data_IF_607620780858
#
_entry.id   IF_607620780858
#
_cell.length_a   1.000
_cell.length_b   1.000
_cell.length_c   1.000
_cell.angle_alpha   90.00
_cell.angle_beta   90.00
_cell.angle_gamma   90.00
#
_symmetry.space_group_name_H-M   'P 1'
#
loop_
_entity.id
_entity.type
_entity.pdbx_description
1 polymer ?
#
# COMPACT_ATOMS: atom_id res chain seq x y z
N UNK A 1 7.56 21.37 29.66
CA UNK A 1 7.47 20.25 28.66
C UNK A 1 6.86 19.79 27.47
N UNK A 2 5.09 19.75 27.90
CA UNK A 2 4.38 19.16 26.93
C UNK A 2 4.39 19.97 25.71
N UNK A 3 4.72 21.36 25.61
CA UNK A 3 4.25 22.24 24.49
C UNK A 3 5.08 22.68 23.19
N UNK A 4 6.32 21.48 23.68
CA UNK A 4 7.45 21.44 22.56
C UNK A 4 7.21 20.19 21.78
N UNK A 5 6.52 19.24 22.19
CA UNK A 5 6.08 17.98 21.64
C UNK A 5 5.17 18.37 20.60
N UNK A 6 3.89 19.38 21.11
CA UNK A 6 3.02 19.42 20.06
C UNK A 6 3.24 20.39 19.50
N UNK A 7 4.54 21.35 19.26
CA UNK A 7 4.96 22.19 18.67
C UNK A 7 5.61 21.00 17.08
N UNK A 8 6.35 20.43 17.42
CA UNK A 8 7.27 19.29 16.57
C UNK A 8 6.03 18.55 15.90
N UNK A 9 4.81 18.05 16.46
CA UNK A 9 3.89 17.36 15.82
C UNK A 9 3.25 18.27 14.61
N UNK A 10 3.17 18.99 15.65
CA UNK A 10 2.27 20.21 14.26
C UNK A 10 2.85 20.31 13.38
N UNK A 11 4.33 20.88 12.90
CA UNK A 11 5.07 20.77 12.27
C UNK A 11 5.23 19.81 11.25
N UNK A 12 6.01 18.74 12.19
CA UNK A 12 5.55 17.51 11.38
C UNK A 12 4.90 17.07 10.93
N UNK A 13 3.42 16.81 11.22
CA UNK A 13 2.59 16.49 10.96
C UNK A 13 1.65 17.99 10.40
N UNK A 14 1.92 18.94 9.50
CA UNK A 14 1.38 19.44 8.75
C UNK A 14 0.86 19.41 7.30
N UNK A 15 0.18 19.92 6.90
CA UNK A 15 -0.71 19.03 5.88
C UNK A 15 0.74 19.86 4.34
N UNK A 16 1.15 20.69 4.93
CA UNK A 16 2.70 21.20 3.67
C UNK A 16 3.35 20.77 3.65
N UNK A 17 4.10 19.86 5.02
CA UNK A 17 5.25 18.90 5.04
C UNK A 17 5.16 17.39 4.74
N UNK A 18 4.03 17.15 4.79
CA UNK A 18 2.94 15.90 4.40
C UNK A 18 3.47 15.83 2.84
N UNK A 19 2.73 16.68 1.85
CA UNK A 19 3.19 17.27 0.50
C UNK A 19 4.37 17.32 0.16
N UNK A 20 5.29 17.86 0.68
CA UNK A 20 6.88 17.50 0.83
C UNK A 20 7.38 16.40 1.16
N UNK A 21 6.73 15.39 1.71
CA UNK A 21 7.89 14.18 2.19
C UNK A 21 7.19 13.05 1.38
N UNK A 22 6.22 13.44 0.87
CA UNK A 22 5.20 12.86 -0.80
C UNK A 22 5.91 12.81 -1.86
N UNK A 23 6.42 14.00 -2.22
CA UNK A 23 7.01 14.32 -3.10
C UNK A 23 8.32 13.84 -3.06
N UNK A 24 8.99 13.89 -2.05
CA UNK A 24 10.09 13.64 -2.01
C UNK A 24 10.43 12.05 -1.74
N UNK A 25 9.69 11.48 -1.30
CA UNK A 25 9.59 9.77 -1.24
C UNK A 25 9.46 9.32 -2.64
N UNK A 26 7.92 9.58 -3.52
CA UNK A 26 8.17 9.67 -4.97
C UNK A 26 9.46 9.76 -5.84
N UNK A 27 10.38 10.97 -5.81
CA UNK A 27 11.37 11.41 -6.01
C UNK A 27 12.84 9.93 -6.07
N UNK A 28 12.81 10.07 -4.67
CA UNK A 28 13.88 8.76 -4.32
C UNK A 28 13.17 7.41 -4.86
N UNK A 29 12.13 6.98 -4.69
CA UNK A 29 11.21 5.50 -5.10
C UNK A 29 11.72 5.49 -6.42
N UNK A 30 11.32 6.09 -7.24
CA UNK A 30 11.78 6.43 -8.52
C UNK A 30 13.29 6.54 -9.25
N UNK A 31 14.22 7.16 -8.58
CA UNK A 31 15.57 7.31 -8.52
C UNK A 31 15.87 6.07 -7.95
N UNK A 32 15.92 5.24 -7.21
CA UNK A 32 16.29 4.14 -6.55
C UNK A 32 16.07 2.99 -7.53
N UNK A 33 14.76 2.87 -8.27
CA UNK A 33 13.89 1.90 -9.01
C UNK A 33 15.61 1.80 -10.60
N UNK A 34 15.27 3.80 -10.72
CA UNK A 34 15.84 3.10 -12.37
C UNK A 34 17.61 3.06 -11.56
N UNK A 35 18.33 3.43 -10.74
CA UNK A 35 19.38 3.06 -10.26
C UNK A 35 19.65 1.34 -9.68
N UNK A 36 18.84 0.85 -9.60
CA UNK A 36 18.54 -0.61 -9.03
C UNK A 36 18.16 -1.59 -10.09
N UNK A 37 17.52 -1.32 -11.66
CA UNK A 37 17.56 -1.65 -12.49
C UNK A 37 18.94 -1.84 -13.45
N UNK A 38 19.25 -0.52 -13.28
CA UNK A 38 20.38 -0.22 -14.24
C UNK A 38 21.48 -1.36 -13.37
N UNK A 39 21.90 -0.76 -12.12
CA UNK A 39 22.55 -2.22 -11.92
C UNK A 39 22.41 -3.76 -12.02
N UNK A 40 21.16 -4.52 -12.06
CA UNK A 40 20.72 -5.79 -12.57
C UNK A 40 20.96 -5.88 -13.83
N UNK A 41 20.77 -4.88 -14.52
CA UNK A 41 20.97 -5.17 -16.28
C UNK A 41 22.56 -5.00 -16.67
N UNK A 42 23.16 -4.38 -15.28
CA UNK A 42 25.02 -4.59 -15.96
C UNK A 42 25.42 -5.88 -15.41
N UNK A 43 25.26 -6.73 -14.29
CA UNK A 43 25.38 -7.54 -14.06
C UNK A 43 24.51 -8.73 -14.83
N UNK A 44 23.55 -8.69 -15.37
CA UNK A 44 23.20 -9.58 -16.45
C UNK A 44 23.83 -9.59 -17.84
N UNK A 45 24.10 -8.04 -18.26
CA UNK A 45 25.06 -8.51 -18.96
C UNK A 45 26.54 -8.75 -19.24
N UNK A 46 27.19 -9.12 -17.68
CA UNK A 46 28.63 -9.89 -17.27
C UNK A 46 29.24 -8.33 -17.42
N UNK A 47 28.64 -7.61 -17.64
CA UNK A 47 29.88 -5.64 -17.78
C UNK A 47 30.15 -5.62 -16.27
N UNK A 48 29.62 -5.99 -15.00
CA UNK A 48 29.88 -6.21 -13.63
C UNK A 48 29.77 -7.14 -12.97
N UNK A 49 30.80 -7.81 -12.39
CA UNK A 49 30.49 -8.97 -11.74
C UNK A 49 30.17 -8.84 -10.39
N UNK A 50 29.05 -8.58 -9.53
CA UNK A 50 28.60 -8.33 -8.24
C UNK A 50 28.10 -9.85 -7.63
N UNK A 51 28.28 -10.52 -7.67
CA UNK A 51 28.22 -12.03 -7.64
C UNK A 51 27.12 -12.29 -7.58
N UNK A 52 26.40 -13.33 -8.07
CA UNK A 52 25.06 -13.77 -8.32
C UNK A 52 24.30 -14.79 -7.50
N UNK A 53 24.90 -14.28 -6.21
CA UNK A 53 24.57 -15.30 -4.67
C UNK A 53 23.41 -14.64 -4.05
N UNK A 54 22.87 -13.41 -4.75
CA UNK A 54 21.01 -12.94 -4.54
C UNK A 54 20.31 -12.99 -5.80
N UNK A 55 19.17 -12.99 -5.77
CA UNK A 55 18.38 -13.09 -6.46
C UNK A 55 17.79 -11.40 -7.19
N UNK A 56 18.14 -10.89 -5.97
CA UNK A 56 18.21 -9.46 -6.06
C UNK A 56 18.64 -8.72 -7.23
N UNK A 57 20.00 -9.20 -7.55
CA UNK A 57 20.90 -8.50 -8.89
C UNK A 57 21.07 -9.72 -9.86
N UNK A 58 20.15 -10.77 -9.84
CA UNK A 58 19.89 -11.42 -11.24
C UNK A 58 18.29 -11.02 -11.84
N UNK A 59 18.09 -10.88 -11.26
CA UNK A 59 16.32 -10.99 -12.10
C UNK A 59 16.02 -9.38 -12.06
N UNK A 60 15.69 -8.64 -13.55
CA UNK A 60 15.59 -7.61 -13.53
C UNK A 60 13.88 -7.32 -12.96
N UNK A 61 12.88 -8.02 -12.56
CA UNK A 61 11.72 -7.98 -11.62
C UNK A 61 12.01 -7.55 -10.26
N UNK A 62 13.35 -7.84 -9.95
CA UNK A 62 13.87 -7.58 -8.27
C UNK A 62 14.16 -6.03 -8.43
N UNK A 63 14.40 -5.25 -8.98
CA UNK A 63 14.29 -3.78 -9.55
C UNK A 63 13.00 -2.96 -8.48
N UNK A 64 12.14 -3.50 -8.51
CA UNK A 64 10.59 -3.36 -8.27
C UNK A 64 10.57 -2.96 -6.68
N UNK A 65 11.50 -3.83 -5.79
CA UNK A 65 11.46 -3.87 -4.89
C UNK A 65 11.96 -3.02 -4.24
N UNK A 66 13.00 -2.20 -4.97
CA UNK A 66 13.31 -0.59 -4.13
C UNK A 66 12.21 0.50 -3.81
N UNK A 67 11.69 0.58 -5.03
CA UNK A 67 10.71 2.13 -5.10
C UNK A 67 9.30 1.39 -3.89
N UNK A 68 9.07 0.06 -4.02
CA UNK A 68 7.72 -0.60 -3.15
C UNK A 68 8.65 -0.40 -1.49
N UNK A 69 9.86 -0.64 -1.11
CA UNK A 69 10.25 -0.38 -0.04
C UNK A 69 10.52 0.61 0.42
N UNK A 70 10.54 1.47 -0.57
CA UNK A 70 10.84 3.07 -0.10
C UNK A 70 9.11 3.75 0.21
N UNK A 71 8.11 3.31 -0.96
CA UNK A 71 6.76 3.69 -0.37
C UNK A 71 6.60 3.83 0.86
N UNK A 72 6.59 2.03 1.18
CA UNK A 72 6.38 1.37 2.29
C UNK A 72 6.48 2.37 3.69
N UNK A 73 7.82 3.09 3.52
CA UNK A 73 8.27 3.83 4.86
C UNK A 73 7.40 5.29 4.77
N UNK A 74 6.94 5.42 3.23
CA UNK A 74 6.12 6.47 3.64
C UNK A 74 4.36 6.07 3.98
N UNK A 75 4.13 4.98 3.43
CA UNK A 75 2.78 4.26 4.23
C UNK A 75 2.78 4.56 5.43
N UNK A 76 3.41 3.93 6.46
CA UNK A 76 3.80 3.89 7.55
C UNK A 76 3.60 5.78 8.54
N UNK A 77 4.51 6.37 7.38
CA UNK A 77 4.13 7.63 7.85
C UNK A 77 3.00 8.18 7.54
N UNK A 78 2.22 7.85 6.84
CA UNK A 78 0.94 8.81 6.58
C UNK A 78 0.11 7.59 7.62
N UNK A 79 -0.02 6.56 7.59
CA UNK A 79 -0.59 5.49 9.11
C UNK A 79 -0.63 6.63 10.52
N UNK A 80 0.58 6.69 10.58
CA UNK A 80 0.89 7.59 11.93
C UNK A 80 0.08 8.95 12.31
N UNK A 81 0.18 9.71 10.65
CA UNK A 81 -0.36 11.18 10.07
C UNK A 81 -2.07 10.95 10.53
N UNK A 82 -2.50 10.07 10.16
CA UNK A 82 -4.04 9.63 10.16
C UNK A 82 -4.51 9.08 11.33
N UNK A 83 -4.01 8.40 12.01
CA UNK A 83 -4.41 7.65 12.63
C UNK A 83 -5.24 8.67 14.03
N UNK A 84 -5.57 9.75 14.12
CA UNK A 84 -6.00 10.72 15.42
C UNK A 84 -7.52 10.88 14.86
N UNK A 85 -7.52 10.61 12.81
CA UNK A 85 -8.83 10.96 12.62
C UNK A 85 -9.93 9.66 12.53
N UNK A 86 -11.05 9.98 12.06
CA UNK A 86 -12.47 9.47 12.96
C UNK A 86 -12.18 7.65 12.45
N UNK A 87 -12.73 6.97 13.18
CA UNK A 87 -12.71 5.53 13.25
C UNK A 87 -12.89 4.96 12.11
N UNK A 88 -14.06 5.02 11.64
CA UNK A 88 -14.15 4.93 10.26
C UNK A 88 -13.92 4.51 9.16
N UNK A 89 -12.65 6.75 9.26
CA UNK A 89 -11.65 6.97 8.25
C UNK A 89 -10.66 5.91 7.82
N UNK A 90 -10.14 5.72 9.77
CA UNK A 90 -9.35 4.33 10.03
C UNK A 90 -9.21 2.79 8.80
N UNK A 91 -10.76 2.83 9.59
CA UNK A 91 -11.12 1.45 8.99
C UNK A 91 -10.46 1.29 7.43
N UNK A 92 -11.10 2.35 6.84
CA UNK A 92 -10.85 2.20 5.10
C UNK A 92 -9.99 2.66 4.73
N UNK A 93 -8.72 3.37 5.59
CA UNK A 93 -7.51 3.37 5.07
C UNK A 93 -6.41 2.16 5.51
N UNK A 94 -6.98 2.01 6.35
CA UNK A 94 -6.12 -0.06 6.84
C UNK A 94 -6.52 -1.04 5.33
N UNK A 95 -7.68 -0.79 4.93
CA UNK A 95 -8.05 -1.61 3.50
C UNK A 95 -6.47 -1.42 2.90
N UNK A 96 -6.89 -0.02 2.38
CA UNK A 96 -5.97 0.31 1.16
C UNK A 96 -4.66 0.26 1.74
N UNK A 97 -3.90 -0.21 2.83
CA UNK A 97 -2.74 0.05 3.58
C UNK A 97 -2.36 -1.47 3.08
N UNK A 98 -3.41 -2.62 3.68
CA UNK A 98 -3.74 -4.19 3.78
C UNK A 98 -3.36 -4.76 2.29
N UNK A 99 -3.82 -3.99 2.17
CA UNK A 99 -4.22 -4.21 -0.40
C UNK A 99 -2.74 -3.67 -0.71
N UNK A 100 -2.26 -2.65 -0.38
CA UNK A 100 -0.77 -2.23 -0.98
C UNK A 100 0.48 -3.26 -0.57
N UNK A 101 0.28 -3.34 1.05
CA UNK A 101 1.31 -4.48 1.47
C UNK A 101 1.14 -6.65 1.04
N UNK A 102 0.02 -6.77 0.69
CA UNK A 102 -0.17 -8.07 -0.35
C UNK A 102 0.53 -7.75 -1.46
N UNK A 103 0.01 -6.67 -2.12
CA UNK A 103 0.32 -6.44 -3.64
C UNK A 103 2.07 -6.57 -3.48
N UNK A 104 2.45 -5.60 -2.84
CA UNK A 104 4.28 -5.83 -2.46
C UNK A 104 4.88 -7.12 -2.49
N UNK A 105 4.10 -8.27 -1.14
CA UNK A 105 4.02 -9.28 -1.09
C UNK A 105 3.95 -10.08 -1.98
N UNK A 106 3.48 -9.85 -3.05
CA UNK A 106 3.24 -10.92 -4.44
C UNK A 106 4.34 -10.26 -5.44
N UNK A 107 4.52 -9.53 -5.57
CA UNK A 107 5.68 -8.83 -6.13
C UNK A 107 7.33 -9.20 -6.26
N UNK A 108 7.61 -9.40 -4.54
CA UNK A 108 7.91 -10.28 -4.13
C UNK A 108 8.27 -11.48 -4.30
N UNK A 109 7.07 -12.54 -4.30
CA UNK A 109 6.95 -13.85 -4.63
C UNK A 109 7.21 -13.95 -6.06
N UNK A 110 6.51 -13.74 -7.19
CA UNK A 110 6.98 -13.32 -8.66
C UNK A 110 8.52 -13.30 -8.56
N UNK A 111 9.18 -12.82 -8.21
CA UNK A 111 10.44 -13.43 -8.25
C UNK A 111 11.15 -14.45 -8.15
N UNK A 112 10.96 -15.42 -7.38
CA UNK A 112 11.40 -16.58 -6.78
C UNK A 112 10.44 -17.84 -7.50
N UNK A 113 9.38 -17.47 -8.80
CA UNK A 113 8.27 -18.21 -9.40
C UNK A 113 9.54 -18.96 -10.18
N UNK A 114 8.82 -20.12 -10.48
CA UNK A 114 9.81 -21.26 -11.21
C UNK A 114 8.96 -21.62 -11.99
N UNK A 115 8.77 -21.46 -13.27
CA UNK A 115 7.61 -21.30 -14.81
C UNK A 115 8.09 -22.70 -14.91
N UNK A 116 9.25 -23.80 -14.58
CA UNK A 116 9.35 -24.44 -15.14
C UNK A 116 9.34 -25.72 -14.56
N UNK A 117 8.68 -26.01 -13.38
CA UNK A 117 8.27 -26.71 -12.26
C UNK A 117 7.43 -27.63 -12.97
N UNK A 118 7.93 -29.03 -12.97
CA UNK A 118 6.64 -29.92 -13.74
C UNK A 118 5.35 -29.73 -13.00
N UNK A 119 5.42 -29.81 -11.99
CA UNK A 119 4.42 -29.39 -10.59
C UNK A 119 4.06 -28.25 -10.15
N UNK A 120 3.54 -27.63 -10.58
CA UNK A 120 3.31 -26.03 -10.34
C UNK A 120 2.98 -25.95 -8.72
N UNK A 121 2.40 -26.82 -8.48
CA UNK A 121 1.41 -26.69 -6.81
C UNK A 121 2.05 -27.36 -5.59
N UNK A 122 3.50 -28.26 -6.26
CA UNK A 122 4.28 -28.89 -5.33
C UNK A 122 5.63 -27.96 -4.89
N UNK A 123 5.59 -26.86 -5.91
CA UNK A 123 6.85 -26.30 -5.71
C UNK A 123 6.68 -24.96 -4.77
N UNK A 124 7.03 -24.73 -3.66
CA UNK A 124 6.94 -24.09 -2.30
C UNK A 124 6.27 -22.06 -2.83
N UNK A 125 7.17 -22.17 -3.28
CA UNK A 125 7.17 -20.57 -3.87
C UNK A 125 5.84 -20.45 -4.85
N UNK A 126 5.91 -21.25 -5.79
CA UNK A 126 4.81 -21.58 -6.50
C UNK A 126 3.37 -21.38 -5.53
N UNK A 127 3.11 -21.72 -5.23
CA UNK A 127 2.24 -22.65 -4.29
C UNK A 127 1.75 -21.25 -3.49
N UNK A 128 2.56 -20.92 -2.83
CA UNK A 128 2.85 -19.48 -1.99
C UNK A 128 1.94 -18.25 -2.64
N UNK A 129 2.83 -18.07 -3.87
CA UNK A 129 2.08 -17.29 -4.89
C UNK A 129 0.67 -17.38 -4.90
N UNK A 130 0.37 -18.60 -5.37
CA UNK A 130 -0.84 -18.95 -5.72
C UNK A 130 -1.97 -18.23 -4.48
N UNK A 131 -1.65 -18.86 -2.92
CA UNK A 131 -2.36 -18.31 -2.00
C UNK A 131 -2.19 -17.22 -1.90
N UNK A 132 -1.62 -16.23 -2.09
CA UNK A 132 -1.43 -14.97 -2.21
C UNK A 132 -2.08 -13.78 -3.34
N UNK A 133 -2.53 -14.51 -4.49
CA UNK A 133 -3.21 -13.91 -5.41
C UNK A 133 -4.65 -14.56 -4.66
N UNK A 134 -4.80 -15.30 -4.52
CA UNK A 134 -6.12 -16.22 -4.07
C UNK A 134 -6.47 -15.28 -2.69
N UNK A 135 -5.80 -14.49 -2.06
CA UNK A 135 -6.18 -14.11 -0.60
C UNK A 135 -6.40 -12.81 -1.48
N UNK A 136 -5.41 -11.74 -2.01
CA UNK A 136 -6.30 -10.81 -2.47
C UNK A 136 -7.58 -10.49 -3.17
N UNK A 137 -7.89 -11.38 -3.99
CA UNK A 137 -8.81 -11.78 -4.12
C UNK A 137 -10.32 -11.80 -3.65
N UNK A 138 -9.98 -12.48 -2.75
CA UNK A 138 -11.00 -12.55 -1.15
C UNK A 138 -11.21 -11.21 -0.62
N UNK A 139 -9.55 -10.45 -0.49
CA UNK A 139 -9.79 -9.62 0.44
C UNK A 139 -10.38 -8.22 -0.15
N UNK A 140 -10.64 -7.90 -1.58
CA UNK A 140 -11.01 -6.89 -2.30
C UNK A 140 -12.37 -7.04 -2.29
N UNK A 141 -12.85 -8.60 -2.59
CA UNK A 141 -14.23 -8.48 -2.92
C UNK A 141 -14.75 -8.81 -0.89
N UNK A 142 -14.18 -8.85 0.01
CA UNK A 142 -14.83 -9.11 1.48
C UNK A 142 -14.57 -6.97 1.32
N UNK A 143 -14.05 -6.70 1.09
CA UNK A 143 -13.96 -4.77 1.29
C UNK A 143 -15.08 -4.16 0.28
N UNK A 144 -15.20 -4.90 -1.15
CA UNK A 144 -16.01 -4.15 -1.79
C UNK A 144 -17.93 -4.63 -1.27
N UNK A 145 -17.45 -5.60 -0.68
CA UNK A 145 -19.21 -6.19 0.24
C UNK A 145 -19.60 -4.98 1.40
N UNK A 146 -18.62 -4.58 2.11
CA UNK A 146 -18.32 -3.98 3.20
C UNK A 146 -18.66 -2.75 2.75
N UNK A 147 -18.14 -2.03 1.71
CA UNK A 147 -18.25 -0.59 0.98
C UNK A 147 -20.08 -0.56 0.61
N UNK A 148 -20.52 -1.74 -0.10
CA UNK A 148 -21.79 -2.01 -0.32
C UNK A 148 -22.97 -1.77 0.37
N UNK A 149 -22.66 -2.39 1.75
CA UNK A 149 -23.34 -2.39 2.89
C UNK A 149 -23.09 -1.04 3.50
N UNK A 150 -22.28 -0.34 3.66
CA UNK A 150 -21.82 0.61 4.02
C UNK A 150 -22.98 2.17 3.33
N UNK A 151 -22.78 2.17 1.92
CA UNK A 151 -23.46 2.85 1.31
C UNK A 151 -24.89 2.72 1.79
N UNK A 152 -25.60 1.76 1.58
CA UNK A 152 -27.04 1.24 1.73
C UNK A 152 -27.47 1.52 3.13
N UNK A 153 -26.83 1.53 4.24
CA UNK A 153 -26.98 2.04 5.38
C UNK A 153 -27.03 3.52 5.42
N UNK A 154 -25.95 4.29 4.77
CA UNK A 154 -25.75 6.08 4.76
C UNK A 154 -27.18 6.36 3.98
N UNK A 155 -27.96 6.33 3.08
CA UNK A 155 -28.58 6.54 2.18
C UNK A 155 -30.16 6.07 2.54
N UNK A 156 -30.27 5.36 3.61
CA UNK A 156 -31.31 4.92 4.44
C UNK A 156 -31.65 5.85 5.75
N UNK A 157 -30.33 6.67 5.78
CA UNK A 157 -30.69 7.32 7.29
C UNK A 157 -30.42 8.68 6.69
N UNK A 158 -30.07 9.34 5.44
CA UNK A 158 -30.43 10.25 5.03
C UNK A 158 -31.77 10.79 4.97
N UNK A 159 -32.36 9.68 3.81
CA UNK A 159 -33.67 10.41 3.27
C UNK A 159 -34.78 10.57 4.06
N UNK A 160 -35.29 10.11 5.48
CA UNK A 160 -36.85 10.00 5.96
C UNK A 160 -35.99 10.58 7.11
N UNK A 161 -34.85 10.24 8.23
CA UNK A 161 -35.06 11.42 9.46
C UNK A 161 -34.69 12.81 9.29
N UNK A 162 -34.37 13.09 7.64
CA UNK A 162 -33.82 14.40 7.69
C UNK A 162 -34.68 15.39 7.24
N UNK A 163 -35.46 15.15 6.36
CA UNK A 163 -36.68 15.76 5.68
C UNK A 163 -37.42 15.95 7.02
N UNK A 164 -38.11 14.73 7.61
CA UNK A 164 -39.12 15.07 8.74
C UNK A 164 -38.48 16.55 9.46
N UNK A 165 -36.70 16.79 10.10
CA UNK A 165 -36.33 17.53 10.56
C UNK A 165 -36.61 18.58 10.23
N UNK A 166 -36.46 19.08 9.28
CA UNK A 166 -36.15 20.04 7.97
C UNK A 166 -37.64 20.84 8.16
N UNK A 167 -38.87 19.72 7.67
CA UNK A 167 -40.36 19.83 7.55
C UNK A 167 -40.48 20.29 9.42
N UNK A 168 -40.30 19.71 10.41
CA UNK A 168 -40.74 20.13 11.32
C UNK A 168 -40.12 21.58 11.91
N UNK A 169 -38.83 21.93 11.18
CA UNK A 169 -38.36 23.18 11.44
C UNK A 169 -39.27 24.73 11.35
N UNK A 170 -39.72 23.87 9.11
CA UNK A 170 -40.57 25.10 8.71
C UNK A 170 -41.79 25.18 9.46
N UNK A 171 -42.45 24.36 10.38
CA UNK A 171 -43.73 24.28 10.79
C UNK A 171 -43.86 25.63 12.25
N UNK A 172 -42.52 25.50 12.26
CA UNK A 172 -42.19 26.72 13.64
C UNK A 172 -41.60 28.29 13.18
#
# INVERSE_FOLDING_TARGET
>A
MLKFGTKIFEFIFSEENRKKIESFTIWTATIGFVFHLSLVLLNSNSIINLGNESLLLTNPISAIYTPFSIILYYEIFLLIFYLPRSFTTSILKQFEIISLIIIRRIFYDIQKLDLNAEKWLENPDNLQITYDLISILILFFLIYLFNLVKSRIETKKSSKRMTRFIDSKKII
#
